data_IF_696657396476
#
_entry.id   IF_696657396476
#
_cell.length_a   1.000
_cell.length_b   1.000
_cell.length_c   1.000
_cell.angle_alpha   90.00
_cell.angle_beta   90.00
_cell.angle_gamma   90.00
#
_symmetry.space_group_name_H-M   'P 1'
#
loop_
_entity.id
_entity.type
_entity.pdbx_description
1 polymer ?
#
# COMPACT_ATOMS: atom_id res chain seq x y z
N UNK A 1 25.77 -13.58 9.47
CA UNK A 1 24.90 -14.37 10.35
C UNK A 1 23.67 -15.24 9.88
N UNK A 2 23.69 -16.33 10.55
CA UNK A 2 22.31 -17.37 10.21
C UNK A 2 21.42 -17.40 11.36
N UNK A 3 20.14 -17.37 11.19
CA UNK A 3 19.00 -17.29 11.71
C UNK A 3 18.04 -18.61 11.66
N UNK A 4 17.39 -19.67 12.75
CA UNK A 4 16.75 -19.87 12.13
C UNK A 4 14.69 -19.38 13.33
N UNK A 5 14.00 -19.00 12.52
CA UNK A 5 12.47 -18.73 12.26
C UNK A 5 11.96 -20.07 12.49
N UNK A 6 11.07 -20.28 13.81
CA UNK A 6 10.36 -21.38 14.10
C UNK A 6 9.21 -20.94 14.04
N UNK A 7 7.67 -22.01 13.98
CA UNK A 7 6.21 -21.63 14.26
C UNK A 7 6.11 -20.07 13.03
N UNK A 8 6.65 -19.84 11.85
CA UNK A 8 5.75 -19.14 10.87
C UNK A 8 4.47 -20.12 10.49
N UNK A 9 3.38 -18.76 11.12
CA UNK A 9 2.22 -19.72 10.27
C UNK A 9 2.11 -19.94 8.60
N UNK A 10 1.09 -20.53 8.51
CA UNK A 10 1.11 -20.73 6.84
C UNK A 10 1.05 -19.69 6.20
N UNK A 11 -0.20 -18.90 6.31
CA UNK A 11 -0.56 -18.30 5.53
C UNK A 11 0.77 -16.86 5.40
N UNK A 12 2.06 -16.90 6.35
CA UNK A 12 2.83 -16.00 6.36
C UNK A 12 4.07 -16.52 4.97
N UNK A 13 4.15 -17.80 5.52
CA UNK A 13 4.87 -18.84 4.61
C UNK A 13 4.33 -18.26 2.82
N UNK A 14 2.72 -19.05 2.74
CA UNK A 14 2.19 -18.58 1.37
C UNK A 14 2.61 -17.30 0.95
N UNK A 15 2.07 -16.03 1.90
CA UNK A 15 2.37 -14.74 1.07
C UNK A 15 3.79 -14.37 0.83
N UNK A 16 5.00 -15.00 1.86
CA UNK A 16 6.48 -14.89 1.28
C UNK A 16 6.89 -15.69 -0.63
N UNK A 17 6.03 -17.00 -0.49
CA UNK A 17 6.49 -17.48 -1.56
C UNK A 17 5.72 -16.71 -2.64
N UNK A 18 4.28 -16.36 -2.76
CA UNK A 18 4.04 -15.59 -3.57
C UNK A 18 4.40 -14.18 -4.03
N UNK A 19 5.35 -13.30 -3.09
CA UNK A 19 6.37 -12.52 -3.09
C UNK A 19 7.37 -12.64 -4.09
N UNK A 20 7.93 -14.09 -3.69
CA UNK A 20 9.40 -14.46 -4.37
C UNK A 20 8.74 -14.66 -5.51
N UNK A 21 8.21 -15.26 -5.84
CA UNK A 21 7.71 -15.55 -7.15
C UNK A 21 7.53 -14.13 -8.29
N UNK A 22 6.39 -13.61 -7.45
CA UNK A 22 6.04 -12.30 -8.12
C UNK A 22 7.53 -11.68 -8.65
N UNK A 23 8.86 -11.25 -7.77
CA UNK A 23 9.83 -10.27 -7.69
C UNK A 23 10.90 -11.80 -8.41
N UNK A 24 10.88 -12.14 -8.65
CA UNK A 24 11.92 -13.40 -9.71
C UNK A 24 13.23 -13.61 -8.09
N UNK A 25 12.82 -13.29 -6.97
CA UNK A 25 13.78 -13.67 -6.00
C UNK A 25 13.50 -14.41 -5.21
N UNK A 26 14.98 -15.33 -4.76
CA UNK A 26 15.01 -15.99 -3.55
C UNK A 26 14.04 -15.91 -2.67
N UNK A 27 13.53 -17.15 -2.00
CA UNK A 27 12.45 -16.94 -0.78
C UNK A 27 13.46 -16.48 0.66
N UNK A 28 14.59 -16.96 0.49
CA UNK A 28 15.47 -15.99 1.63
C UNK A 28 15.50 -14.42 1.89
N UNK A 29 15.98 -13.81 0.41
CA UNK A 29 16.20 -12.61 -0.09
C UNK A 29 14.48 -12.18 0.29
N UNK A 30 13.70 -12.31 -0.18
CA UNK A 30 11.86 -12.15 0.47
C UNK A 30 12.19 -11.77 1.93
N UNK A 31 12.48 -12.92 2.52
CA UNK A 31 12.48 -12.84 3.97
C UNK A 31 13.07 -11.77 4.55
N UNK A 32 14.28 -11.94 4.37
CA UNK A 32 15.40 -10.74 4.50
C UNK A 32 15.01 -9.42 4.08
N UNK A 33 14.22 -8.77 3.21
CA UNK A 33 13.96 -7.87 2.69
C UNK A 33 12.15 -7.67 3.40
N UNK A 34 11.72 -8.44 4.01
CA UNK A 34 10.51 -8.06 4.96
C UNK A 34 11.24 -8.06 6.18
N UNK A 35 11.75 -8.59 6.80
CA UNK A 35 12.58 -8.74 8.07
C UNK A 35 12.92 -6.95 8.67
N UNK A 36 14.13 -6.64 7.26
CA UNK A 36 14.58 -5.34 7.77
C UNK A 36 13.69 -3.95 7.22
N UNK A 37 12.34 -4.27 6.33
CA UNK A 37 11.47 -3.29 6.23
C UNK A 37 10.38 -3.26 7.89
N UNK A 38 10.50 -4.69 8.62
CA UNK A 38 9.84 -4.69 9.55
C UNK A 38 10.37 -4.12 11.18
N UNK A 39 11.67 -4.56 11.24
CA UNK A 39 12.63 -3.49 12.24
C UNK A 39 13.17 -2.13 11.81
N UNK A 40 12.00 -1.57 10.49
CA UNK A 40 12.27 -0.47 10.28
C UNK A 40 13.85 0.12 9.95
N UNK A 41 15.05 -1.08 9.44
CA UNK A 41 15.98 -1.01 9.20
C UNK A 41 16.18 -0.46 7.67
N UNK A 42 15.24 0.06 6.82
CA UNK A 42 15.30 0.20 5.49
C UNK A 42 16.08 1.27 5.17
N UNK A 43 17.66 1.04 4.43
CA UNK A 43 18.65 1.56 4.02
C UNK A 43 18.26 2.67 3.14
N UNK A 44 16.92 3.10 2.62
CA UNK A 44 16.10 4.01 2.39
C UNK A 44 15.31 3.87 3.08
N UNK A 45 14.84 5.46 3.37
CA UNK A 45 13.27 5.76 4.11
C UNK A 45 12.31 5.61 2.30
N UNK A 46 11.46 4.72 2.64
CA UNK A 46 10.34 4.61 1.82
C UNK A 46 9.90 6.28 1.78
N UNK A 47 9.92 6.99 0.93
CA UNK A 47 9.23 8.34 0.27
C UNK A 47 7.68 7.79 0.38
N UNK A 48 7.30 7.75 2.03
CA UNK A 48 6.02 7.83 1.68
C UNK A 48 5.40 9.01 0.76
N UNK A 49 5.01 8.76 -0.64
CA UNK A 49 4.27 9.48 -1.81
C UNK A 49 3.17 10.31 -0.99
N UNK A 50 3.72 11.61 -0.38
CA UNK A 50 2.24 12.02 -0.28
C UNK A 50 1.45 12.92 -1.18
N UNK A 51 0.60 12.55 -1.24
CA UNK A 51 -0.02 13.52 -2.66
C UNK A 51 -0.23 14.85 -2.20
N UNK A 52 0.59 15.79 -1.30
CA UNK A 52 0.69 16.91 -1.17
C UNK A 52 1.27 18.03 -2.46
N UNK A 53 1.76 17.12 -3.47
CA UNK A 53 2.09 17.83 -4.97
C UNK A 53 0.53 17.56 -5.69
N UNK A 54 -0.71 17.04 -5.50
CA UNK A 54 -1.80 16.97 -6.00
C UNK A 54 -3.01 17.04 -5.54
N UNK A 55 -2.95 17.75 -4.30
CA UNK A 55 -3.96 18.54 -3.60
C UNK A 55 -3.81 19.61 -4.26
N UNK A 56 -5.03 20.74 -4.55
CA UNK A 56 -4.91 21.67 -5.12
C UNK A 56 -4.57 22.23 -6.58
N UNK A 57 -4.13 21.23 -7.13
CA UNK A 57 -3.36 21.03 -8.70
C UNK A 57 -4.48 21.07 -9.75
N UNK A 58 -5.57 20.58 -9.46
CA UNK A 58 -6.81 20.10 -10.10
C UNK A 58 -7.62 21.07 -10.93
N UNK A 59 -7.01 21.11 -12.36
CA UNK A 59 -7.92 22.24 -13.40
C UNK A 59 -9.44 22.73 -13.11
N UNK A 60 -9.65 23.80 -12.94
CA UNK A 60 -11.41 23.96 -12.68
C UNK A 60 -12.05 23.06 -14.32
N UNK A 61 -12.83 22.00 -13.82
CA UNK A 61 -13.48 21.50 -15.21
C UNK A 61 -15.12 21.68 -15.17
N UNK A 62 -15.57 21.85 -16.03
CA UNK A 62 -17.19 22.50 -15.75
C UNK A 62 -17.47 21.20 -15.70
N UNK A 63 -17.72 20.38 -16.50
CA UNK A 63 -18.20 18.73 -16.11
C UNK A 63 -18.22 17.89 -14.95
N UNK A 64 -16.84 18.38 -14.30
CA UNK A 64 -16.40 17.52 -12.90
C UNK A 64 -17.18 18.57 -11.83
N UNK A 65 -17.28 19.33 -11.82
CA UNK A 65 -17.95 20.69 -10.90
C UNK A 65 -19.39 20.38 -10.82
N UNK A 66 -19.94 19.93 -12.24
CA UNK A 66 -21.31 19.63 -12.22
C UNK A 66 -21.45 18.59 -11.69
N UNK A 67 -20.96 17.14 -11.64
CA UNK A 67 -21.35 16.29 -11.32
C UNK A 67 -20.61 16.04 -9.71
N UNK A 68 -19.68 16.98 -9.54
CA UNK A 68 -19.62 17.18 -7.50
C UNK A 68 -20.88 17.64 -7.07
N UNK A 69 -21.27 19.08 -7.58
CA UNK A 69 -22.00 19.32 -7.03
C UNK A 69 -23.83 18.70 -7.04
N UNK A 70 -23.66 18.04 -8.02
CA UNK A 70 -24.77 16.34 -8.39
C UNK A 70 -24.40 15.43 -6.99
N UNK A 71 -23.61 15.31 -6.84
CA UNK A 71 -23.42 14.13 -5.31
C UNK A 71 -23.40 15.14 -4.54
N UNK A 72 -22.85 16.23 -4.27
CA UNK A 72 -23.17 16.97 -2.69
C UNK A 72 -24.68 17.13 -2.51
N UNK A 73 -25.55 16.64 -3.24
CA UNK A 73 -27.19 16.64 -2.45
C UNK A 73 -26.92 15.80 -1.89
N UNK A 74 -27.75 15.51 -0.40
CA UNK A 74 -28.33 14.62 0.49
C UNK A 74 -29.22 13.75 -0.17
N UNK A 75 -29.27 12.14 -0.23
CA UNK A 75 -30.16 11.58 -0.20
C UNK A 75 -30.90 11.64 1.02
N UNK A 76 -32.50 12.01 0.99
CA UNK A 76 -32.99 12.04 2.41
C UNK A 76 -33.52 11.03 2.75
N UNK A 77 -33.79 10.03 1.82
CA UNK A 77 -34.35 8.46 1.80
C UNK A 77 -33.14 7.42 2.67
N UNK A 78 -32.44 8.31 2.16
CA UNK A 78 -30.88 7.12 2.25
C UNK A 78 -30.26 7.48 4.09
N UNK A 79 -30.11 8.41 4.23
CA UNK A 79 -30.08 9.04 5.64
C UNK A 79 -30.81 8.97 6.96
N UNK A 80 -32.08 8.47 6.55
CA UNK A 80 -32.54 7.72 8.18
C UNK A 80 -32.30 6.65 8.64
#
# INVERSE_FOLDING_TARGET
>A
MQYTIRGIPAVVDDALRARARAAGKSLNEVVVDALTQGAGVTATPRKRRHLGDVAGTWKTDKAVESALAAQDEPDEELWR
#
